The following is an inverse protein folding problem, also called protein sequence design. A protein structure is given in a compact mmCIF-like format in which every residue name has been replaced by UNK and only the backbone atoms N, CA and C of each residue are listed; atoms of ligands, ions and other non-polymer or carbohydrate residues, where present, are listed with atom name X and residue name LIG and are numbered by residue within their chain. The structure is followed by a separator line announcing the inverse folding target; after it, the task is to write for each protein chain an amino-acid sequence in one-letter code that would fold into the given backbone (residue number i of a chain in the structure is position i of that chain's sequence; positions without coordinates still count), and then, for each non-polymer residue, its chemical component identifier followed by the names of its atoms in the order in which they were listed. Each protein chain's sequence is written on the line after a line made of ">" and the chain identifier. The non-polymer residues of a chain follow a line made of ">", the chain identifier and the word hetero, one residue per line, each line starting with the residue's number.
data_IF_819004117575
#
_entry.id   IF_819004117575
#
_cell.length_a   1.000
_cell.length_b   1.000
_cell.length_c   1.000
_cell.angle_alpha   90.00
_cell.angle_beta   90.00
_cell.angle_gamma   90.00
#
_symmetry.space_group_name_H-M   'P 1'
#
loop_
_entity.id
_entity.type
_entity.pdbx_description
1 polymer ?
#
# COMPACT_ATOMS: atom_id res chain seq x y z
N UNK A 1 27.71 11.74 25.45
CA UNK A 1 27.52 10.33 26.30
C UNK A 1 25.48 10.04 26.13
N UNK A 2 25.35 11.08 26.74
CA UNK A 2 24.09 10.55 26.59
C UNK A 2 22.91 10.51 24.77
N UNK A 3 23.58 11.32 23.90
CA UNK A 3 23.02 11.67 22.55
C UNK A 3 23.46 10.18 22.00
N UNK A 4 24.61 9.56 22.56
CA UNK A 4 25.41 8.56 22.05
C UNK A 4 24.65 7.26 22.49
N UNK A 5 24.30 7.14 23.91
CA UNK A 5 23.23 6.14 24.41
C UNK A 5 22.03 6.34 23.62
N UNK A 6 21.51 7.25 23.12
CA UNK A 6 20.07 7.77 22.57
C UNK A 6 19.94 6.89 21.61
N UNK A 7 21.01 7.34 20.59
CA UNK A 7 21.07 6.63 19.37
C UNK A 7 21.97 5.37 19.52
N UNK A 8 22.43 4.98 20.17
CA UNK A 8 22.22 3.31 20.27
C UNK A 8 21.06 2.71 20.62
N UNK A 9 20.49 2.80 21.53
CA UNK A 9 18.93 2.45 21.90
C UNK A 9 18.15 2.31 20.60
N UNK A 10 18.06 3.70 19.70
CA UNK A 10 17.21 3.89 18.92
C UNK A 10 17.86 3.08 17.46
N UNK A 11 19.28 2.62 17.18
CA UNK A 11 19.74 1.60 16.14
C UNK A 11 19.18 0.49 16.29
N UNK A 12 19.33 0.10 18.17
CA UNK A 12 18.53 -1.13 18.45
C UNK A 12 17.17 -1.76 18.28
N UNK A 13 16.43 -0.30 18.44
CA UNK A 13 14.84 -0.67 18.16
C UNK A 13 14.73 -0.64 16.91
N UNK A 14 15.42 -0.37 15.71
CA UNK A 14 15.38 -0.58 14.35
C UNK A 14 15.62 -2.11 14.04
N UNK A 15 16.09 -2.83 14.71
CA UNK A 15 17.15 -4.03 14.47
C UNK A 15 15.58 -5.11 13.75
N UNK A 16 14.98 -5.10 14.39
CA UNK A 16 14.07 -6.00 13.66
C UNK A 16 13.72 -5.58 11.82
N UNK A 17 13.37 -4.17 11.50
CA UNK A 17 13.05 -3.64 10.60
C UNK A 17 14.12 -4.30 9.66
N UNK A 18 15.18 -4.00 10.07
CA UNK A 18 16.75 -4.06 9.47
C UNK A 18 16.49 -5.95 8.68
N UNK A 19 16.28 -6.30 9.85
CA UNK A 19 16.08 -7.99 9.39
C UNK A 19 15.42 -8.56 8.23
N UNK A 20 13.87 -7.39 8.62
CA UNK A 20 13.03 -8.12 8.09
C UNK A 20 13.41 -7.51 6.46
N UNK A 21 14.01 -6.22 6.18
CA UNK A 21 14.78 -6.07 4.89
C UNK A 21 15.29 -7.01 4.05
N UNK A 22 16.43 -7.46 5.36
CA UNK A 22 17.20 -8.54 4.33
C UNK A 22 16.66 -9.77 4.04
N UNK A 23 15.83 -10.22 4.88
CA UNK A 23 14.58 -11.18 4.81
C UNK A 23 14.00 -11.31 3.32
N UNK A 24 13.24 -9.62 2.77
CA UNK A 24 12.86 -9.20 1.83
C UNK A 24 13.49 -8.91 0.46
N UNK A 25 14.62 -8.57 0.69
CA UNK A 25 15.60 -9.31 -0.34
C UNK A 25 15.89 -10.88 -0.55
N UNK A 26 16.44 -11.41 -0.08
CA UNK A 26 16.31 -13.06 -0.02
C UNK A 26 14.81 -13.62 -0.99
N UNK A 27 13.91 -12.88 -0.11
CA UNK A 27 12.27 -13.49 -1.15
C UNK A 27 12.58 -13.03 -2.27
N UNK A 28 12.91 -11.59 -2.60
CA UNK A 28 13.05 -11.04 -3.92
C UNK A 28 13.95 -12.21 -5.03
N UNK A 29 15.12 -12.08 -4.45
CA UNK A 29 15.79 -13.24 -5.23
C UNK A 29 15.40 -15.04 -5.42
N UNK A 30 14.57 -15.50 -4.32
CA UNK A 30 14.44 -16.64 -4.19
C UNK A 30 13.25 -16.38 -5.59
N UNK A 31 12.02 -15.96 -5.55
CA UNK A 31 11.15 -15.06 -6.10
C UNK A 31 11.65 -15.12 -8.35
N UNK A 32 12.76 -14.79 -7.60
CA UNK A 32 13.55 -14.06 -9.25
C UNK A 32 13.72 -15.42 -9.67
N UNK A 33 15.09 -16.46 -8.52
CA UNK A 33 15.28 -17.85 -9.43
C UNK A 33 14.59 -18.56 -9.14
N UNK A 34 13.10 -18.87 -8.88
CA UNK A 34 12.29 -19.59 -9.38
C UNK A 34 11.78 -18.98 -10.91
N UNK A 35 11.12 -17.99 -10.80
CA UNK A 35 10.54 -17.24 -12.31
C UNK A 35 9.42 -16.85 -11.66
N UNK A 36 8.93 -16.33 -10.48
CA UNK A 36 7.73 -16.34 -9.54
C UNK A 36 6.70 -15.26 -10.97
N UNK A 37 7.23 -14.18 -11.28
CA UNK A 37 6.71 -13.05 -12.03
C UNK A 37 6.17 -13.97 -13.43
N UNK A 38 6.98 -14.50 -13.93
CA UNK A 38 6.72 -15.35 -15.34
C UNK A 38 5.67 -16.01 -14.91
N UNK A 39 5.33 -17.12 -13.92
CA UNK A 39 4.40 -18.13 -13.52
C UNK A 39 3.75 -16.99 -13.00
N UNK A 40 3.12 -16.26 -12.50
CA UNK A 40 1.81 -15.25 -12.41
C UNK A 40 1.33 -14.97 -13.81
N UNK A 41 2.26 -14.34 -14.43
CA UNK A 41 1.98 -13.92 -15.75
C UNK A 41 1.31 -14.85 -16.66
N UNK A 42 1.90 -15.79 -16.79
CA UNK A 42 1.54 -16.78 -17.64
C UNK A 42 0.14 -17.40 -17.53
N UNK A 43 0.04 -17.39 -15.94
CA UNK A 43 -1.47 -18.39 -15.54
C UNK A 43 -2.59 -16.49 -15.98
N UNK A 44 -2.42 -15.12 -15.23
CA UNK A 44 -2.99 -14.56 -15.00
C UNK A 44 -3.16 -13.16 -16.76
N UNK A 45 -2.43 -13.82 -17.11
CA UNK A 45 -2.21 -12.58 -18.78
C UNK A 45 -3.58 -12.89 -19.33
N UNK A 46 -4.43 -13.66 -19.57
CA UNK A 46 -5.61 -14.30 -20.02
C UNK A 46 -6.58 -13.39 -19.53
N UNK A 47 -6.74 -13.16 -18.06
CA UNK A 47 -7.54 -12.63 -17.26
C UNK A 47 -7.79 -11.29 -16.69
N UNK A 48 -6.32 -11.12 -16.33
CA UNK A 48 -6.03 -9.56 -15.45
C UNK A 48 -5.18 -9.15 -16.83
N UNK A 49 -5.60 -8.06 -16.81
CA UNK A 49 -5.29 -6.51 -17.45
C UNK A 49 -4.51 -5.94 -16.77
N UNK A 50 -3.15 -5.41 -17.26
CA UNK A 50 -2.34 -4.83 -16.56
C UNK A 50 -2.79 -3.44 -15.94
N UNK A 51 -4.37 -2.91 -16.63
CA UNK A 51 -5.04 -1.39 -16.34
C UNK A 51 -5.13 -1.91 -14.92
N UNK A 52 -5.75 -3.73 -14.54
CA UNK A 52 -6.05 -3.52 -13.08
C UNK A 52 -5.01 -3.74 -12.16
N UNK A 53 -3.42 -3.75 -12.42
CA UNK A 53 -2.99 -4.24 -11.65
C UNK A 53 -2.18 -2.82 -10.42
N UNK A 54 -2.57 -1.91 -10.70
CA UNK A 54 -2.52 -0.93 -9.23
C UNK A 54 -3.47 -1.10 -8.23
N UNK A 55 -4.80 -1.19 -8.81
CA UNK A 55 -6.14 -1.42 -7.77
C UNK A 55 -5.95 -2.49 -6.92
N UNK A 56 -5.21 -3.77 -7.88
CA UNK A 56 -5.46 -5.09 -7.32
C UNK A 56 -4.22 -4.78 -6.11
N UNK A 57 -3.41 -4.39 -6.67
CA UNK A 57 -1.93 -4.12 -5.29
C UNK A 57 -1.83 -3.75 -4.14
N UNK A 58 -3.11 -2.05 -4.51
CA UNK A 58 -3.69 -1.96 -3.11
C UNK A 58 -4.24 -2.90 -2.19
N UNK A 59 -5.14 -3.30 -2.77
CA UNK A 59 -6.64 -4.23 -2.44
C UNK A 59 -5.38 -5.31 -1.49
N UNK A 60 -4.68 -6.07 -2.68
CA UNK A 60 -3.88 -7.03 -1.65
C UNK A 60 -3.04 -6.32 -0.44
N UNK A 61 -2.08 -6.01 -0.54
CA UNK A 61 -1.21 -4.71 0.35
C UNK A 61 -2.51 -4.14 0.94
N UNK A 62 -3.44 -3.83 1.15
CA UNK A 62 -4.37 -3.35 2.48
C UNK A 62 -4.75 -5.04 3.10
N UNK A 63 -5.18 -5.82 2.65
CA UNK A 63 -5.76 -7.02 2.72
C UNK A 63 -4.36 -7.44 4.20
N UNK A 64 -3.08 -7.87 3.40
CA UNK A 64 -2.02 -8.45 4.23
C UNK A 64 -1.80 -7.61 5.44
N UNK A 65 -1.47 -6.18 4.97
CA UNK A 65 -1.29 -5.14 6.50
C UNK A 65 -2.40 -5.19 7.05
N UNK A 66 -3.38 -4.90 7.02
CA UNK A 66 -4.71 -5.16 7.94
C UNK A 66 -4.66 -6.60 9.03
N UNK A 67 -4.38 -7.64 8.43
CA UNK A 67 -4.58 -8.75 8.49
C UNK A 67 -2.68 -9.23 9.67
N UNK A 68 -1.70 -8.43 9.13
CA UNK A 68 -0.36 -8.48 9.73
C UNK A 68 -0.46 -7.13 11.11
N UNK A 69 -1.02 -5.99 10.82
CA UNK A 69 -0.97 -4.89 11.76
C UNK A 69 0.48 -4.39 11.34
N UNK A 70 1.05 -4.33 9.87
CA UNK A 70 2.72 -3.80 9.90
C UNK A 70 2.35 -3.56 8.28
N UNK A 71 3.20 -2.15 8.57
CA UNK A 71 2.95 -1.31 7.45
C UNK A 71 4.49 -1.75 6.58
N UNK A 72 5.45 -1.78 7.20
CA UNK A 72 6.91 -2.29 6.82
C UNK A 72 7.09 -3.82 6.57
N UNK A 73 6.29 -4.69 7.14
CA UNK A 73 6.23 -5.67 6.69
C UNK A 73 5.57 -6.33 5.42
N UNK A 74 4.81 -5.53 5.31
CA UNK A 74 3.81 -5.57 3.92
C UNK A 74 4.71 -5.06 2.66
N UNK A 75 5.05 -4.03 2.58
CA UNK A 75 6.08 -3.50 1.85
C UNK A 75 6.89 -4.51 1.88
N UNK A 76 7.69 -4.85 2.47
CA UNK A 76 9.03 -5.72 2.34
C UNK A 76 8.78 -7.30 1.51
N UNK A 77 7.05 -7.43 1.64
CA UNK A 77 6.98 -8.95 1.07
C UNK A 77 6.44 -8.55 -0.40
N UNK A 78 5.89 -7.09 -0.93
CA UNK A 78 4.74 -6.96 -1.93
C UNK A 78 6.33 -6.19 -2.76
N UNK A 79 6.59 -5.23 -2.81
CA UNK A 79 7.92 -5.00 -3.24
C UNK A 79 8.92 -5.80 -4.22
N UNK A 80 9.54 -6.56 -3.51
CA UNK A 80 10.17 -7.72 -4.08
C UNK A 80 9.61 -8.28 -5.07
N UNK A 81 7.99 -8.50 -4.78
CA UNK A 81 7.00 -9.88 -5.75
C UNK A 81 6.45 -8.51 -6.42
N UNK A 82 6.05 -8.08 -6.57
CA UNK A 82 5.23 -6.98 -7.48
C UNK A 82 6.04 -6.12 -8.34
N UNK A 83 7.55 -5.59 -8.16
CA UNK A 83 8.09 -4.81 -8.58
C UNK A 83 8.49 -5.36 -9.94
N UNK A 84 9.15 -7.07 -9.59
CA UNK A 84 9.46 -7.51 -11.00
C UNK A 84 8.19 -7.65 -12.03
N UNK A 85 7.52 -8.20 -11.66
CA UNK A 85 6.08 -8.50 -12.15
C UNK A 85 5.46 -7.43 -13.17
N UNK A 86 5.80 -6.07 -12.40
CA UNK A 86 5.34 -5.06 -13.21
C UNK A 86 6.13 -4.41 -14.12
N UNK A 87 7.37 -4.92 -13.95
CA UNK A 87 8.68 -4.53 -14.84
C UNK A 87 8.75 -5.22 -15.89
N UNK A 88 8.05 -6.78 -16.08
CA UNK A 88 7.70 -7.88 -16.94
C UNK A 88 6.54 -7.11 -18.10
N UNK A 89 5.97 -6.61 -17.39
CA UNK A 89 4.36 -6.59 -17.72
C UNK A 89 4.84 -5.33 -18.61
N UNK A 90 5.26 -3.97 -18.05
CA UNK A 90 5.10 -2.77 -19.04
C UNK A 90 6.12 -2.43 -19.58
N UNK A 91 7.38 -2.79 -18.91
CA UNK A 91 8.90 -2.41 -19.79
C UNK A 91 9.49 -1.31 -19.35
N UNK A 92 8.82 -0.02 -18.55
CA UNK A 92 8.85 1.04 -18.30
C UNK A 92 8.85 1.36 -17.10
N UNK A 93 9.64 1.70 -16.26
CA UNK A 93 9.32 2.25 -15.12
C UNK A 93 9.23 3.59 -15.12
N UNK A 94 9.19 4.33 -15.98
CA UNK A 94 8.82 5.20 -15.83
C UNK A 94 7.11 5.90 -16.47
N UNK A 95 6.64 4.66 -16.50
CA UNK A 95 5.43 4.44 -16.79
C UNK A 95 4.62 4.95 -15.81
N UNK A 96 3.43 5.20 -16.00
CA UNK A 96 2.41 6.49 -15.10
C UNK A 96 1.43 4.74 -14.12
N UNK A 97 1.77 3.63 -14.81
CA UNK A 97 0.66 2.69 -14.10
C UNK A 97 1.95 1.64 -13.50
N UNK A 98 3.32 1.69 -13.48
CA UNK A 98 4.42 1.66 -12.91
C UNK A 98 4.33 2.04 -11.60
N UNK A 99 4.45 3.03 -11.64
CA UNK A 99 4.60 4.60 -10.51
C UNK A 99 3.17 4.12 -9.30
N UNK A 100 2.14 4.24 -10.37
CA UNK A 100 0.86 3.66 -9.06
C UNK A 100 0.81 2.42 -8.93
N UNK A 101 1.45 1.46 -9.20
CA UNK A 101 1.53 0.38 -8.98
C UNK A 101 2.30 0.16 -7.65
N UNK A 102 3.31 1.07 -7.76
CA UNK A 102 4.55 0.94 -6.64
C UNK A 102 3.95 2.02 -5.63
N UNK A 103 3.27 3.42 -5.88
CA UNK A 103 2.49 3.96 -4.95
C UNK A 103 1.26 2.92 -4.19
N UNK A 104 0.41 2.02 -5.03
CA UNK A 104 -0.59 1.10 -4.14
C UNK A 104 -0.19 0.30 -3.47
N UNK A 105 1.16 -0.14 -3.37
CA UNK A 105 1.93 -1.29 -2.70
C UNK A 105 2.19 -0.05 -1.21
N UNK A 106 2.36 0.70 -1.32
CA UNK A 106 2.75 1.83 0.02
C UNK A 106 1.49 2.26 0.76
N UNK A 107 0.58 2.59 0.00
CA UNK A 107 -0.49 3.40 0.28
C UNK A 107 -1.19 2.03 0.83
N UNK A 108 -1.33 1.32 0.40
CA UNK A 108 -2.71 -0.07 0.67
C UNK A 108 -1.51 -0.66 2.14
N UNK A 109 -0.10 -0.62 2.48
CA UNK A 109 0.16 -1.31 3.16
C UNK A 109 -0.17 -0.24 4.61
N UNK A 110 0.45 1.12 4.19
CA UNK A 110 -0.21 2.31 5.73
C UNK A 110 -1.43 2.28 6.02
N UNK A 111 -2.80 1.85 4.55
CA UNK A 111 -4.36 1.86 5.05
C UNK A 111 -4.07 0.56 5.46
N UNK A 112 -4.29 -0.43 6.04
CA UNK A 112 -4.23 -1.64 6.48
C UNK A 112 -3.79 -1.84 7.72
N UNK A 113 -2.47 -1.39 7.62
CA UNK A 113 -1.24 -1.35 9.31
C UNK A 113 -2.61 0.31 9.77
N UNK A 114 -3.32 1.20 9.32
CA UNK A 114 -3.82 1.74 9.94
C UNK A 114 -4.96 1.76 10.74
N UNK A 115 -5.69 0.74 10.16
CA UNK A 115 -7.14 0.07 10.45
C UNK A 115 -6.92 -0.95 11.47
N UNK A 116 -6.02 -1.57 11.31
CA UNK A 116 -5.43 -3.06 12.14
C UNK A 116 -5.80 -3.04 13.51
N UNK A 117 -6.49 -3.95 14.26
CA UNK A 117 -6.99 -3.86 15.53
C UNK A 117 -5.58 -4.43 16.33
N UNK A 118 -4.50 -5.26 15.74
CA UNK A 118 -3.28 -5.67 16.19
C UNK A 118 -1.91 -5.07 15.42
N UNK A 119 -1.95 -3.65 15.10
CA UNK A 119 -1.25 -3.12 15.02
C UNK A 119 -0.82 -1.90 16.03
N UNK A 120 0.78 -1.98 15.92
CA UNK A 120 1.51 -1.14 17.29
C UNK A 120 1.46 0.33 17.41
N UNK A 121 0.95 0.72 15.52
CA UNK A 121 0.56 2.23 15.90
C UNK A 121 -1.12 2.92 16.22
N UNK A 122 -1.73 1.96 15.76
CA UNK A 122 -3.40 1.40 16.40
C UNK A 122 -3.69 1.87 18.03
N UNK A 123 -2.59 0.40 18.55
CA UNK A 123 -2.69 0.08 19.90
C UNK A 123 -2.31 1.61 20.81
N UNK A 124 -1.15 1.92 19.96
CA UNK A 124 -0.31 2.99 20.77
C UNK A 124 -1.01 4.26 20.76
N UNK A 125 -1.84 4.63 19.42
CA UNK A 125 -2.66 5.41 19.56
C UNK A 125 -4.13 5.49 20.11
N UNK A 126 -4.79 4.26 20.08
CA UNK A 126 -6.12 4.75 21.32
C UNK A 126 -5.35 4.31 22.72
N UNK A 127 -4.09 3.85 23.32
CA UNK A 127 -3.57 3.93 24.16
C UNK A 127 -3.69 5.24 24.69
N UNK A 128 -2.76 6.15 24.01
CA UNK A 128 -2.52 7.64 23.92
C UNK A 128 -3.86 8.61 24.28
N UNK A 129 -4.75 8.38 22.88
CA UNK A 129 -6.11 8.77 23.17
C UNK A 129 -6.97 8.72 24.00
N UNK A 130 -6.49 7.53 25.46
CA UNK A 130 -7.34 7.13 26.27
C UNK A 130 -8.70 6.50 25.68
N UNK A 131 -8.56 5.48 24.43
CA UNK A 131 -9.89 5.25 23.51
C UNK A 131 -9.49 3.69 23.96
N UNK A 132 -10.80 2.89 23.78
CA UNK A 132 -10.64 1.29 24.04
C UNK A 132 -9.94 1.16 22.41
N UNK A 133 -9.30 0.57 22.25
CA UNK A 133 -8.70 0.29 21.10
C UNK A 133 -9.81 -0.55 19.76
N UNK A 134 -10.34 -1.32 20.18
CA UNK A 134 -11.76 -1.63 19.33
C UNK A 134 -12.93 -0.42 19.18
N UNK A 135 -13.23 0.20 19.85
CA UNK A 135 -13.43 1.31 19.25
C UNK A 135 -12.94 2.64 18.41
N UNK A 136 -11.91 2.48 18.81
CA UNK A 136 -10.63 3.28 18.06
C UNK A 136 -10.44 2.83 16.65
N UNK A 137 -10.60 2.07 16.52
CA UNK A 137 -10.47 0.78 15.01
C UNK A 137 -12.16 1.13 14.08
N UNK A 138 -13.41 0.80 15.06
CA UNK A 138 -14.38 1.02 14.50
C UNK A 138 -14.73 2.29 13.90
N UNK A 139 -14.41 3.11 14.81
CA UNK A 139 -14.56 4.92 14.49
C UNK A 139 -13.25 5.41 13.14
N UNK A 140 -12.48 5.17 12.96
CA UNK A 140 -11.53 5.06 11.83
C UNK A 140 -11.91 4.09 10.60
N UNK A 141 -12.19 3.41 10.52
CA UNK A 141 -12.48 2.24 9.75
C UNK A 141 -13.48 3.16 8.24
N UNK A 142 -14.76 3.40 8.86
CA UNK A 142 -15.64 4.10 7.80
C UNK A 142 -14.97 5.16 6.66
N UNK A 143 -13.75 6.16 7.78
CA UNK A 143 -13.14 6.97 6.69
C UNK A 143 -12.15 6.60 6.17
N UNK A 144 -11.60 5.78 6.30
CA UNK A 144 -10.78 4.90 5.85
C UNK A 144 -11.12 4.29 4.47
N UNK A 145 -11.95 3.27 4.93
CA UNK A 145 -13.04 2.55 3.19
C UNK A 145 -13.17 4.12 2.63
N UNK A 146 -13.96 4.89 3.16
CA UNK A 146 -13.84 5.86 2.16
C UNK A 146 -12.71 6.36 1.17
N UNK A 147 -11.56 6.68 1.94
CA UNK A 147 -10.41 6.81 1.30
C UNK A 147 -10.05 6.12 0.38
N UNK A 148 -9.97 4.62 0.56
CA UNK A 148 -9.74 3.16 -0.06
C UNK A 148 -10.27 2.99 -1.48
N UNK A 149 -12.14 3.45 -1.23
CA UNK A 149 -12.54 3.39 -2.25
C UNK A 149 -12.60 4.46 -3.33
N UNK A 150 -12.23 6.11 -2.90
CA UNK A 150 -12.22 6.60 -3.36
C UNK A 150 -10.88 6.85 -4.27
N UNK A 151 -9.81 6.26 -3.84
CA UNK A 151 -8.10 5.96 -4.39
C UNK A 151 -8.51 5.11 -5.33
N UNK A 152 -9.35 3.89 -5.48
CA UNK A 152 -9.53 3.04 -6.51
C UNK A 152 -10.22 3.50 -7.55
N UNK A 153 -11.34 3.95 -6.92
CA UNK A 153 -12.07 4.58 -8.38
C UNK A 153 -11.59 5.90 -9.23
N UNK A 154 -10.86 6.87 -8.46
CA UNK A 154 -10.68 8.24 -8.87
C UNK A 154 -9.12 8.05 -9.11
N UNK A 155 -8.27 7.46 -8.42
CA UNK A 155 -6.80 7.14 -8.55
C UNK A 155 -6.00 5.91 -9.41
N UNK A 156 -6.42 4.98 -8.85
CA UNK A 156 -5.90 3.59 -9.41
C UNK A 156 -6.92 2.88 -11.11
N UNK A 157 -8.03 3.06 -10.83
CA UNK A 157 -8.40 2.16 -11.71
C UNK A 157 -8.64 3.19 -13.05
N UNK A 158 -8.78 4.48 -13.32
CA UNK A 158 -8.27 5.71 -14.02
C UNK A 158 -6.67 5.63 -14.95
N UNK A 159 -5.85 5.66 -13.77
CA UNK A 159 -4.54 5.51 -13.98
C UNK A 159 -4.16 4.47 -15.26
N UNK A 160 -4.69 3.19 -14.68
CA UNK A 160 -4.60 1.86 -15.22
C UNK A 160 -4.94 1.34 -16.89
N UNK A 161 -6.49 2.23 -17.09
CA UNK A 161 -7.00 1.90 -17.99
C UNK A 161 -6.70 3.01 -18.82
N UNK A 162 -5.93 4.39 -18.43
CA UNK A 162 -5.87 5.66 -19.01
C UNK A 162 -4.62 5.99 -19.06
N UNK A 163 -3.54 4.76 -19.27
CA UNK A 163 -2.08 5.06 -18.89
C UNK A 163 -1.11 6.10 -19.82
N UNK A 164 -2.11 6.53 -20.52
CA UNK A 164 -1.74 7.97 -21.38
C UNK A 164 -2.09 9.31 -21.40
N UNK A 165 -2.84 9.00 -19.97
CA UNK A 165 -3.62 10.28 -19.49
C UNK A 165 -2.77 11.66 -19.50
N UNK A 166 -3.48 12.87 -20.46
CA UNK A 166 -2.90 14.10 -20.45
C UNK A 166 -2.87 14.57 -18.42
N UNK A 167 -2.03 15.13 -18.44
CA UNK A 167 -1.80 15.68 -17.27
C UNK A 167 -2.85 16.79 -16.48
N UNK A 168 -3.39 16.88 -17.34
CA UNK A 168 -5.05 17.51 -17.25
C UNK A 168 -5.82 17.15 -16.60
N UNK A 169 -6.51 15.82 -17.28
CA UNK A 169 -7.56 14.79 -16.60
C UNK A 169 -6.80 13.97 -15.86
N UNK A 170 -5.59 14.03 -15.22
CA UNK A 170 -4.67 13.80 -13.50
C UNK A 170 -5.42 15.29 -12.96
N UNK A 171 -5.58 16.08 -13.21
CA UNK A 171 -5.75 17.09 -12.35
C UNK A 171 -7.05 17.18 -12.39
N UNK A 172 -7.78 16.94 -13.11
CA UNK A 172 -9.59 16.94 -12.96
C UNK A 172 -10.02 15.12 -12.22
N UNK A 173 -9.62 14.55 -12.31
CA UNK A 173 -9.28 13.44 -11.15
C UNK A 173 -9.13 13.52 -9.79
N UNK A 174 -7.96 14.61 -9.69
CA UNK A 174 -7.57 14.75 -8.14
C UNK A 174 -8.83 16.34 -8.11
N UNK A 175 -9.31 17.13 -8.33
CA UNK A 175 -10.50 17.70 -7.55
C UNK A 175 -11.55 16.98 -7.11
N UNK A 176 -12.00 16.32 -8.62
CA UNK A 176 -13.10 15.23 -8.36
C UNK A 176 -12.93 14.26 -7.54
N UNK A 177 -12.10 13.59 -6.61
CA UNK A 177 -11.38 13.17 -5.72
C UNK A 177 -11.87 13.73 -4.20
N UNK A 178 -11.24 14.70 -4.61
CA UNK A 178 -11.67 15.96 -3.41
C UNK A 178 -13.36 16.09 -2.88
N UNK A 179 -13.82 16.11 -3.87
CA UNK A 179 -15.14 16.70 -4.20
C UNK A 179 -15.78 15.68 -3.88
N UNK A 180 -15.57 14.18 -4.24
CA UNK A 180 -16.55 13.22 -3.97
C UNK A 180 -16.25 13.28 -2.25
N UNK A 181 -15.04 12.82 -1.73
CA UNK A 181 -14.64 12.84 -0.09
C UNK A 181 -15.38 14.11 0.69
N UNK A 182 -15.75 15.67 0.23
CA UNK A 182 -16.49 16.57 0.58
C UNK A 182 -17.70 16.11 0.41
N UNK A 183 -18.24 15.94 -0.67
CA UNK A 183 -20.01 15.53 -0.71
C UNK A 183 -20.46 14.49 0.66
N UNK A 184 -19.84 13.27 0.42
CA UNK A 184 -19.74 12.00 1.20
C UNK A 184 -19.41 12.58 2.93
N UNK A 185 -18.40 12.94 3.09
CA UNK A 185 -18.27 13.39 4.86
C UNK A 185 -19.16 14.46 5.03
N UNK A 186 -19.72 15.44 4.10
CA UNK A 186 -20.83 16.65 4.18
C UNK A 186 -22.51 16.06 4.34
N UNK A 187 -22.75 14.68 3.68
CA UNK A 187 -23.83 14.14 3.86
C UNK A 187 -24.12 12.82 4.82
N UNK A 188 -23.24 12.16 5.01
CA UNK A 188 -22.84 11.01 6.06
C UNK A 188 -21.66 11.25 7.60
N UNK A 189 -21.10 12.11 7.19
CA UNK A 189 -20.43 12.38 8.52
C UNK A 189 -20.62 13.51 8.79
#
# INVERSE_FOLDING_TARGET
>A
REAFDSWFKGARSMALAVMILILAWALGAICSSVMTADFIVYHTQDIISPALLPALTFIVAAAISFATGTSYGTMSILVPLIVPLTILLIGDIENIVFIATYAAIISGAVFGDHCSPISDTTILSSLASGADNVDHVKTQMPYALLVAVVAIIFGYLPVGYLGHMHYWVGLMLYFASISALWIVLRYFG
#
